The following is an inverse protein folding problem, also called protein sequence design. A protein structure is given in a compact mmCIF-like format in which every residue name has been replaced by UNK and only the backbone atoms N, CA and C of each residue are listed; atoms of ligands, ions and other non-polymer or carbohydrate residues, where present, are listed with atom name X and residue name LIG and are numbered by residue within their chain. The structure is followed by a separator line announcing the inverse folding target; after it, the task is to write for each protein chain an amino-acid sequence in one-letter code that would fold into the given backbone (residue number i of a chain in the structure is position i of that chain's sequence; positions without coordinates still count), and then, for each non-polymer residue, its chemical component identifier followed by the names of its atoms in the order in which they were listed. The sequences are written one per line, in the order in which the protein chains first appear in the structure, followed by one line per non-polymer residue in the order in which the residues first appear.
data_IF_675734372794
#
_entry.id   IF_675734372794
#
_cell.length_a   1.000
_cell.length_b   1.000
_cell.length_c   1.000
_cell.angle_alpha   90.00
_cell.angle_beta   90.00
_cell.angle_gamma   90.00
#
_symmetry.space_group_name_H-M   'P 1'
#
loop_
_entity.id
_entity.type
_entity.pdbx_description
1 polymer ?
#
# COMPACT_ATOMS: atom_id res chain seq x y z
N UNK A 1 -15.09 10.13 -7.85
CA UNK A 1 -14.66 11.21 -8.94
C UNK A 1 -15.22 10.29 -10.20
N UNK A 2 -15.36 11.14 -11.29
CA UNK A 2 -16.57 11.65 -12.33
C UNK A 2 -17.22 10.07 -13.16
N UNK A 3 -16.68 8.79 -12.78
CA UNK A 3 -16.39 7.37 -13.83
C UNK A 3 -16.18 7.23 -14.83
N UNK A 4 -15.29 8.73 -15.14
CA UNK A 4 -14.72 8.89 -16.52
C UNK A 4 -12.81 9.27 -16.56
N UNK A 5 -12.43 9.04 -17.99
CA UNK A 5 -10.85 9.20 -17.63
C UNK A 5 -11.06 11.16 -17.75
N UNK A 6 -9.94 11.65 -17.45
CA UNK A 6 -9.77 13.18 -17.51
C UNK A 6 -9.56 13.44 -19.11
N UNK A 7 -9.35 12.57 -20.06
CA UNK A 7 -9.32 13.16 -21.13
C UNK A 7 -10.82 13.17 -21.77
N UNK A 8 -11.85 12.04 -21.56
CA UNK A 8 -12.54 12.22 -22.25
C UNK A 8 -13.42 13.22 -21.59
N UNK A 9 -13.29 13.72 -20.32
CA UNK A 9 -14.14 14.49 -20.03
C UNK A 9 -13.28 16.12 -20.83
N UNK A 10 -12.29 16.27 -21.29
CA UNK A 10 -11.53 17.34 -22.11
C UNK A 10 -12.21 17.40 -23.33
N UNK A 11 -12.00 16.11 -23.60
CA UNK A 11 -12.61 15.94 -25.69
C UNK A 11 -13.69 14.95 -25.91
N UNK A 12 -14.55 14.73 -24.84
CA UNK A 12 -15.11 14.22 -24.95
C UNK A 12 -15.68 12.44 -26.07
N UNK A 13 -14.24 12.08 -25.95
CA UNK A 13 -14.12 10.82 -26.81
C UNK A 13 -12.75 9.86 -25.66
N UNK A 14 -12.81 9.02 -25.96
CA UNK A 14 -12.16 7.76 -24.96
C UNK A 14 -10.67 7.99 -25.85
N UNK A 15 -9.64 7.93 -24.73
CA UNK A 15 -7.94 7.91 -25.27
C UNK A 15 -8.31 6.23 -26.02
N UNK A 16 -7.04 6.45 -27.21
CA UNK A 16 -6.65 5.48 -27.27
C UNK A 16 -5.51 5.14 -26.79
N UNK A 17 -5.11 4.13 -25.90
CA UNK A 17 -4.06 3.48 -25.44
C UNK A 17 -3.26 3.36 -26.03
N UNK A 18 -2.23 3.14 -25.75
CA UNK A 18 -1.13 2.02 -26.21
C UNK A 18 -1.32 0.19 -25.76
N UNK A 19 -2.22 0.38 -25.58
CA UNK A 19 -2.74 -0.97 -24.76
C UNK A 19 -3.93 -1.59 -25.84
N UNK A 20 -4.56 -0.85 -25.96
CA UNK A 20 -5.55 -0.61 -27.18
C UNK A 20 -5.31 -1.57 -28.87
N UNK A 21 -4.00 -0.89 -28.92
CA UNK A 21 -2.84 -1.28 -30.16
C UNK A 21 -2.52 -2.58 -29.76
N UNK A 22 -1.80 -3.21 -28.32
CA UNK A 22 -1.16 -4.05 -28.26
C UNK A 22 -2.08 -5.34 -28.25
N UNK A 23 -3.50 -5.23 -28.12
CA UNK A 23 -4.54 -5.58 -27.28
C UNK A 23 -5.13 -6.50 -28.58
N UNK A 24 -5.50 -5.61 -30.06
CA UNK A 24 -5.49 -6.36 -31.11
C UNK A 24 -4.55 -7.26 -31.56
N UNK A 25 -3.81 -7.19 -30.83
CA UNK A 25 -2.35 -8.36 -31.54
C UNK A 25 -2.97 -9.76 -30.56
N UNK A 26 -3.13 -9.28 -28.97
CA UNK A 26 -3.14 -10.81 -28.15
C UNK A 26 -4.12 -11.51 -28.41
N UNK A 27 -5.44 -11.16 -28.50
CA UNK A 27 -6.96 -11.80 -28.30
C UNK A 27 -6.69 -12.65 -29.84
N UNK A 28 -5.83 -12.74 -31.13
CA UNK A 28 -6.35 -13.77 -31.49
C UNK A 28 -4.41 -14.02 -32.50
N UNK A 29 -4.40 -15.13 -32.54
CA UNK A 29 -3.13 -16.10 -33.62
C UNK A 29 -3.56 -15.40 -34.19
N UNK A 30 -2.47 -14.83 -35.04
CA UNK A 30 -2.24 -14.69 -36.32
C UNK A 30 -1.79 -16.04 -36.98
N UNK A 31 -2.37 -16.31 -37.73
CA UNK A 31 -1.92 -17.49 -38.65
C UNK A 31 -0.97 -17.05 -39.58
N UNK A 32 0.58 -18.22 -39.17
CA UNK A 32 1.91 -18.09 -39.77
C UNK A 32 2.03 -18.28 -41.22
N UNK A 33 0.92 -17.97 -42.15
CA UNK A 33 0.40 -17.98 -43.50
C UNK A 33 -0.39 -16.35 -44.06
N UNK A 34 0.00 -16.97 -45.83
CA UNK A 34 -1.37 -15.58 -46.32
C UNK A 34 -2.39 -16.64 -46.15
N UNK A 35 -3.47 -15.54 -46.01
CA UNK A 35 -4.95 -16.18 -45.65
C UNK A 35 -5.59 -15.75 -47.07
N UNK A 36 -6.53 -16.29 -47.32
CA UNK A 36 -7.75 -16.15 -48.89
C UNK A 36 -8.28 -14.54 -47.95
N UNK A 37 -8.94 -14.39 -48.80
CA UNK A 37 -10.36 -13.04 -48.79
C UNK A 37 -11.42 -13.67 -48.03
N UNK A 38 -11.93 -15.10 -48.03
CA UNK A 38 -12.74 -15.29 -47.01
C UNK A 38 -12.30 -15.74 -45.87
N UNK A 39 -11.35 -16.09 -45.44
CA UNK A 39 -10.64 -16.55 -44.69
C UNK A 39 -10.70 -15.43 -43.87
N UNK A 40 -9.80 -14.49 -44.32
CA UNK A 40 -9.85 -13.07 -43.58
C UNK A 40 -10.80 -12.78 -42.93
N UNK A 41 -12.02 -12.81 -43.92
CA UNK A 41 -12.88 -12.24 -43.53
C UNK A 41 -13.55 -12.72 -41.58
N UNK A 42 -13.75 -14.34 -42.17
CA UNK A 42 -13.93 -15.17 -41.03
C UNK A 42 -13.40 -15.01 -39.82
N UNK A 43 -12.03 -14.83 -39.58
CA UNK A 43 -10.56 -14.49 -38.71
C UNK A 43 -10.90 -13.00 -38.56
N UNK A 44 -11.76 -11.69 -38.64
CA UNK A 44 -11.92 -10.64 -38.45
C UNK A 44 -13.68 -10.59 -37.85
N UNK A 45 -14.70 -11.55 -38.55
CA UNK A 45 -15.50 -12.02 -37.89
C UNK A 45 -15.20 -12.74 -36.14
N UNK A 46 -14.32 -13.48 -36.36
CA UNK A 46 -13.96 -14.40 -35.13
C UNK A 46 -13.35 -13.43 -33.81
N UNK A 47 -12.56 -12.45 -34.12
CA UNK A 47 -12.05 -11.48 -33.37
C UNK A 47 -12.76 -10.62 -32.78
N UNK A 48 -13.55 -10.19 -33.36
CA UNK A 48 -14.74 -9.53 -32.47
C UNK A 48 -15.85 -10.23 -32.01
N UNK A 49 -16.56 -10.94 -32.78
CA UNK A 49 -17.62 -11.94 -31.79
C UNK A 49 -16.67 -12.64 -30.39
N UNK A 50 -15.43 -12.79 -30.35
CA UNK A 50 -14.86 -13.69 -29.33
C UNK A 50 -14.42 -12.81 -27.77
N UNK A 51 -14.55 -11.18 -28.10
CA UNK A 51 -13.88 -10.33 -27.73
C UNK A 51 -13.75 -10.39 -26.50
N UNK A 52 -15.44 -10.36 -25.83
CA UNK A 52 -16.09 -10.26 -24.49
C UNK A 52 -15.40 -11.83 -23.25
N UNK A 53 -16.15 -12.71 -24.23
CA UNK A 53 -15.80 -14.02 -23.40
C UNK A 53 -14.03 -14.31 -23.04
N UNK A 54 -13.24 -14.15 -24.15
CA UNK A 54 -11.97 -14.54 -24.17
C UNK A 54 -11.08 -13.41 -23.11
N UNK A 55 -11.49 -12.41 -23.05
CA UNK A 55 -11.08 -11.11 -22.02
C UNK A 55 -11.69 -11.76 -20.19
N UNK A 56 -12.70 -12.11 -20.47
CA UNK A 56 -12.73 -12.36 -18.92
C UNK A 56 -12.55 -13.91 -18.63
N UNK A 57 -12.22 -14.53 -19.76
CA UNK A 57 -11.40 -15.54 -19.27
C UNK A 57 -10.12 -15.48 -19.18
N UNK A 58 -9.61 -14.94 -19.64
CA UNK A 58 -8.14 -13.81 -19.05
C UNK A 58 -8.11 -12.74 -17.98
N UNK A 59 -9.28 -12.29 -17.58
CA UNK A 59 -9.45 -11.65 -16.35
C UNK A 59 -8.94 -12.96 -15.10
N UNK A 60 -9.68 -13.95 -15.38
CA UNK A 60 -10.01 -15.45 -14.24
C UNK A 60 -8.93 -15.55 -14.34
N UNK A 61 -8.16 -16.15 -15.08
CA UNK A 61 -6.55 -17.03 -15.66
C UNK A 61 -5.99 -15.26 -14.66
N UNK A 62 -5.66 -14.25 -15.25
CA UNK A 62 -4.26 -13.35 -14.28
C UNK A 62 -4.89 -13.27 -12.73
N UNK A 63 -6.04 -13.55 -12.37
CA UNK A 63 -6.40 -13.47 -11.03
C UNK A 63 -6.34 -14.56 -10.48
N UNK A 64 -6.27 -15.97 -10.49
CA UNK A 64 -5.89 -16.85 -10.34
C UNK A 64 -4.00 -17.00 -10.36
N UNK A 65 -3.97 -16.19 -11.30
CA UNK A 65 -2.04 -16.03 -11.49
C UNK A 65 -1.65 -15.71 -10.03
N UNK A 66 -2.08 -13.99 -9.95
CA UNK A 66 -1.75 -13.30 -8.76
C UNK A 66 -2.23 -14.16 -7.08
N UNK A 67 -3.19 -14.65 -7.20
CA UNK A 67 -3.62 -15.51 -5.75
C UNK A 67 -2.58 -16.59 -5.99
N UNK A 68 -2.00 -17.33 -6.42
CA UNK A 68 -0.78 -17.86 -6.61
C UNK A 68 0.42 -17.73 -6.34
N UNK A 69 0.74 -16.40 -6.79
CA UNK A 69 2.08 -15.34 -6.50
C UNK A 69 1.91 -14.91 -5.20
N UNK A 70 0.85 -14.45 -4.85
CA UNK A 70 0.41 -13.81 -3.46
C UNK A 70 0.62 -15.42 -2.45
N UNK A 71 -0.15 -16.25 -2.47
CA UNK A 71 0.38 -17.46 -1.65
C UNK A 71 1.56 -17.91 -1.75
N UNK A 72 2.68 -17.83 -2.63
CA UNK A 72 3.91 -18.15 -3.14
C UNK A 72 4.59 -17.11 -2.29
N UNK A 73 4.35 -16.14 -2.33
CA UNK A 73 5.19 -15.07 -1.42
C UNK A 73 4.86 -14.71 0.08
N UNK A 74 3.68 -15.31 0.30
CA UNK A 74 3.23 -15.46 1.61
C UNK A 74 4.72 -16.51 2.31
N UNK A 75 4.35 -17.77 1.39
CA UNK A 75 5.31 -18.70 1.99
C UNK A 75 6.80 -18.58 2.25
N UNK A 76 7.16 -17.57 1.04
CA UNK A 76 8.86 -17.40 1.06
C UNK A 76 9.51 -15.98 1.66
N UNK A 77 8.51 -15.62 2.22
CA UNK A 77 8.09 -14.54 3.44
C UNK A 77 8.04 -14.72 4.67
N UNK A 78 7.64 -16.00 5.03
CA UNK A 78 6.51 -16.11 6.12
C UNK A 78 8.07 -15.58 7.34
N UNK A 79 9.16 -15.79 7.10
CA UNK A 79 10.44 -15.33 7.94
C UNK A 79 10.41 -13.56 7.94
N UNK A 80 10.02 -12.92 7.49
CA UNK A 80 10.57 -11.61 6.53
C UNK A 80 9.10 -11.02 7.64
N UNK A 81 7.65 -10.95 6.93
CA UNK A 81 6.62 -10.65 7.11
C UNK A 81 6.51 -10.80 8.54
N UNK A 82 6.79 -9.41 9.40
CA UNK A 82 5.86 -9.80 10.98
C UNK A 82 4.93 -8.48 11.15
N UNK A 83 3.98 -9.17 11.46
CA UNK A 83 3.23 -8.17 12.01
C UNK A 83 3.54 -7.98 13.51
N UNK A 84 4.13 -7.08 13.34
CA UNK A 84 4.09 -6.23 15.40
C UNK A 84 2.90 -5.24 15.35
N UNK A 85 2.15 -5.80 16.67
CA UNK A 85 0.88 -5.41 17.23
C UNK A 85 1.89 -4.64 18.98
N UNK A 86 2.43 -3.52 18.60
CA UNK A 86 2.90 -3.04 19.68
C UNK A 86 1.34 -1.89 20.77
N UNK A 87 2.03 -2.95 22.01
CA UNK A 87 0.97 -2.38 22.90
C UNK A 87 0.92 -0.66 23.70
N UNK A 88 0.19 -0.55 23.78
CA UNK A 88 0.51 0.87 24.91
C UNK A 88 1.96 0.60 25.79
N UNK A 89 2.53 1.53 26.30
CA UNK A 89 3.84 1.82 27.01
C UNK A 89 5.39 1.05 26.06
N UNK A 90 4.90 -0.08 24.86
CA UNK A 90 5.73 -0.58 24.60
C UNK A 90 7.16 0.01 23.79
N UNK A 91 8.47 0.02 23.91
CA UNK A 91 9.55 1.00 23.41
C UNK A 91 9.53 0.41 21.83
N UNK A 92 9.65 1.60 21.27
CA UNK A 92 9.84 1.15 19.65
C UNK A 92 10.89 2.34 18.60
N UNK A 93 11.74 2.16 17.98
CA UNK A 93 12.17 2.60 17.00
C UNK A 93 11.24 3.16 15.55
N UNK A 94 11.37 4.66 15.78
CA UNK A 94 11.08 4.78 14.14
C UNK A 94 11.75 5.19 13.36
N UNK A 95 11.74 4.56 11.62
CA UNK A 95 12.10 4.48 10.43
C UNK A 95 11.95 6.11 10.27
N UNK A 96 13.28 6.46 9.84
CA UNK A 96 13.20 8.22 9.64
C UNK A 96 13.68 7.94 7.41
N UNK A 97 12.38 7.88 7.15
CA UNK A 97 12.22 7.53 5.98
C UNK A 97 12.64 8.57 4.85
N UNK A 98 12.42 10.01 5.72
CA UNK A 98 13.49 11.08 4.82
C UNK A 98 14.80 10.75 4.60
N UNK A 99 15.52 10.51 5.84
CA UNK A 99 16.89 10.05 5.15
C UNK A 99 17.13 9.09 4.83
N UNK A 100 16.32 7.90 4.86
CA UNK A 100 16.64 6.75 3.52
C UNK A 100 16.91 7.30 2.18
N UNK A 101 15.68 7.96 1.74
CA UNK A 101 15.53 8.49 0.35
C UNK A 101 16.59 9.39 0.04
N UNK A 102 17.04 10.08 0.82
CA UNK A 102 17.95 10.95 0.25
C UNK A 102 19.79 10.45 0.30
N UNK A 103 20.26 10.82 -1.14
CA UNK A 103 21.54 9.94 -0.85
C UNK A 103 22.89 10.96 0.04
N UNK A 104 22.53 12.17 -0.08
CA UNK A 104 23.55 12.27 0.92
C UNK A 104 23.62 12.79 2.25
N UNK A 105 22.53 11.65 2.86
CA UNK A 105 22.39 11.83 4.79
C UNK A 105 22.97 10.10 4.85
N UNK A 106 23.56 9.52 4.13
CA UNK A 106 24.12 8.25 4.81
C UNK A 106 24.89 8.18 6.19
N UNK A 107 25.20 9.48 6.65
CA UNK A 107 25.32 9.12 7.98
C UNK A 107 24.56 9.59 8.95
N UNK A 108 23.93 10.12 8.85
CA UNK A 108 22.76 10.41 9.95
C UNK A 108 21.79 9.34 10.66
N UNK A 109 20.96 9.30 11.58
CA UNK A 109 20.55 8.24 12.32
C UNK A 109 19.63 7.55 11.11
N UNK A 110 19.45 6.77 10.96
CA UNK A 110 18.24 5.85 10.50
C UNK A 110 16.96 5.89 10.98
N UNK A 111 17.77 5.27 12.17
CA UNK A 111 16.12 5.26 13.35
C UNK A 111 16.13 6.40 14.35
N UNK A 112 14.74 7.10 14.87
CA UNK A 112 14.66 7.87 15.84
C UNK A 112 14.74 7.05 16.97
N UNK A 113 15.40 7.59 17.71
CA UNK A 113 15.31 7.06 19.58
C UNK A 113 14.54 6.20 19.66
N UNK A 114 14.39 5.61 21.04
CA UNK A 114 13.36 4.84 21.72
C UNK A 114 12.18 5.61 22.11
N UNK A 115 11.24 5.31 21.25
CA UNK A 115 9.92 6.08 21.59
C UNK A 115 9.29 5.24 22.20
N UNK A 116 7.64 5.80 22.80
CA UNK A 116 7.11 4.97 23.54
C UNK A 116 5.66 4.92 23.10
N UNK A 117 5.15 3.44 22.27
CA UNK A 117 3.52 3.79 22.06
C UNK A 117 2.89 4.25 23.19
N UNK A 118 1.86 5.33 22.52
CA UNK A 118 0.72 5.68 23.44
C UNK A 118 -0.06 4.31 23.03
N UNK A 119 -0.70 5.00 22.00
CA UNK A 119 -2.31 4.38 21.45
C UNK A 119 -1.78 4.23 19.82
N UNK A 120 -2.38 2.85 19.58
CA UNK A 120 -2.44 2.57 17.86
C UNK A 120 -4.00 2.87 17.78
N UNK A 121 -3.99 3.64 16.51
CA UNK A 121 -5.35 3.74 15.66
C UNK A 121 -6.24 2.63 15.05
N UNK A 122 -7.69 2.35 14.67
CA UNK A 122 -8.13 1.72 14.26
C UNK A 122 -7.67 1.12 12.85
N UNK A 123 -7.11 2.54 12.18
CA UNK A 123 -6.15 1.88 10.33
C UNK A 123 -5.13 1.50 11.21
N UNK A 124 -4.63 1.14 11.90
CA UNK A 124 -3.41 0.46 12.40
C UNK A 124 -2.08 1.34 12.06
N UNK A 125 -1.89 2.65 12.38
CA UNK A 125 -1.40 4.21 13.00
C UNK A 125 -0.65 4.02 14.20
N UNK A 126 0.29 4.40 14.51
CA UNK A 126 1.06 4.66 15.80
C UNK A 126 0.76 5.85 16.06
N UNK A 127 0.31 6.18 17.32
CA UNK A 127 0.81 7.79 17.88
C UNK A 127 2.31 7.56 18.90
N UNK A 128 2.95 8.15 18.73
CA UNK A 128 4.13 8.10 19.29
C UNK A 128 4.47 9.11 20.02
N UNK A 129 5.44 8.81 21.78
CA UNK A 129 5.81 10.01 22.41
C UNK A 129 7.55 9.34 22.36
N UNK A 130 7.76 10.35 22.25
CA UNK A 130 9.27 10.64 22.99
C UNK A 130 9.38 10.28 24.37
N UNK A 131 10.49 9.69 25.31
CA UNK A 131 10.78 9.48 26.44
C UNK A 131 10.50 10.57 27.36
N UNK A 132 10.48 11.70 27.09
CA UNK A 132 10.07 13.02 28.30
C UNK A 132 8.82 13.74 27.65
N UNK A 133 7.84 12.57 26.77
CA UNK A 133 6.52 12.84 27.14
C UNK A 133 5.99 13.85 26.10
N UNK A 134 7.42 14.12 25.09
CA UNK A 134 7.13 14.96 23.97
C UNK A 134 5.86 14.21 22.97
N UNK A 135 5.18 14.57 22.32
CA UNK A 135 4.05 13.55 21.39
C UNK A 135 4.63 13.93 19.61
N UNK A 136 4.74 13.39 19.03
CA UNK A 136 4.14 13.06 17.35
C UNK A 136 3.50 13.82 16.74
N UNK A 137 3.05 15.23 16.39
CA UNK A 137 2.00 15.65 15.91
C UNK A 137 1.61 14.80 14.28
N UNK A 138 2.18 13.75 14.41
CA UNK A 138 1.65 13.17 13.05
C UNK A 138 1.81 11.54 13.30
N UNK A 139 0.80 11.12 12.73
CA UNK A 139 0.86 9.08 13.00
C UNK A 139 1.25 9.09 12.56
N UNK A 140 2.03 7.68 13.01
CA UNK A 140 3.47 6.45 12.21
C UNK A 140 2.70 5.44 11.93
N UNK A 141 3.01 5.46 10.80
CA UNK A 141 2.49 3.97 9.99
C UNK A 141 3.40 2.88 10.74
N UNK A 142 2.53 1.85 10.58
CA UNK A 142 3.45 0.44 11.23
C UNK A 142 4.46 0.07 10.66
N UNK A 143 4.63 -0.12 9.50
CA UNK A 143 6.10 -0.25 9.10
C UNK A 143 7.15 0.35 8.78
N UNK A 144 6.80 1.64 9.60
CA UNK A 144 7.69 2.82 10.29
C UNK A 144 7.96 2.37 11.87
N UNK A 145 7.43 1.60 12.68
CA UNK A 145 7.75 1.51 13.94
C UNK A 145 8.32 -0.54 13.64
N UNK A 146 9.34 -0.10 14.44
CA UNK A 146 10.00 -0.91 15.19
C UNK A 146 10.24 -1.39 16.48
N UNK A 147 10.55 -2.63 17.09
CA UNK A 147 10.49 -3.30 18.36
C UNK A 147 11.67 -2.45 18.89
N UNK A 148 11.90 -2.00 19.83
CA UNK A 148 13.43 -1.20 20.47
C UNK A 148 13.34 -2.36 22.27
N UNK A 149 14.76 -3.24 21.94
CA UNK A 149 15.22 -4.18 22.43
C UNK A 149 15.73 -3.66 24.06
N UNK A 150 14.52 -3.34 24.50
CA UNK A 150 14.97 -3.04 26.18
C UNK A 150 15.38 -3.98 26.72
N UNK A 151 16.60 -3.07 28.33
CA UNK A 151 17.21 -4.38 29.03
C UNK A 151 15.91 -4.86 30.17
N UNK A 152 14.84 -3.67 29.96
CA UNK A 152 14.02 -3.45 31.35
C UNK A 152 12.76 -3.86 30.42
N UNK A 153 11.52 -3.89 31.35
CA UNK A 153 9.88 -4.23 31.12
C UNK A 153 9.44 -3.07 30.57
N UNK A 154 8.59 -3.29 29.57
CA UNK A 154 7.69 -2.28 29.09
C UNK A 154 7.20 -0.65 30.07
N UNK A 155 7.47 0.36 30.12
CA UNK A 155 6.80 1.63 30.57
C UNK A 155 5.15 1.37 31.01
N UNK A 156 5.29 1.23 32.42
CA UNK A 156 3.80 1.59 32.74
C UNK A 156 3.16 2.78 32.42
N UNK A 157 2.18 3.14 31.47
CA UNK A 157 1.29 4.26 31.22
C UNK A 157 0.51 4.24 32.28
N UNK A 158 0.53 5.16 32.65
CA UNK A 158 -0.57 5.23 33.87
C UNK A 158 -1.76 5.89 33.60
N UNK A 159 -3.25 5.89 33.86
CA UNK A 159 -4.28 6.06 33.20
C UNK A 159 -4.64 7.33 32.89
N UNK A 160 -4.18 8.89 33.83
CA UNK A 160 -3.64 9.60 33.30
C UNK A 160 -2.37 9.83 32.63
N UNK A 161 -2.42 9.86 31.54
CA UNK A 161 -1.45 9.85 30.43
C UNK A 161 -1.28 11.40 30.01
N UNK A 162 -2.18 12.13 30.15
CA UNK A 162 -2.51 13.73 29.85
C UNK A 162 -1.51 14.25 30.77
N UNK A 163 -0.96 13.65 31.99
CA UNK A 163 -0.24 15.10 32.70
C UNK A 163 1.01 14.75 32.36
N UNK A 164 1.54 13.37 31.43
CA UNK A 164 2.88 13.17 31.11
C UNK A 164 3.23 13.51 29.60
N UNK A 165 2.00 14.23 28.93
CA UNK A 165 2.36 14.26 27.78
C UNK A 165 1.79 15.66 27.00
N UNK A 166 2.22 16.60 26.14
CA UNK A 166 2.28 17.89 26.10
C UNK A 166 0.47 17.67 24.82
N UNK A 167 -0.14 17.03 25.35
CA UNK A 167 -1.70 16.60 24.60
C UNK A 167 -2.85 16.82 25.74
N UNK A 168 -4.09 17.76 25.62
CA UNK A 168 -5.38 17.51 26.04
C UNK A 168 -6.28 16.37 25.46
N UNK A 169 -7.08 15.33 26.50
CA UNK A 169 -7.44 14.16 25.83
C UNK A 169 -8.35 14.44 24.94
N UNK A 170 -8.71 15.77 24.69
CA UNK A 170 -9.85 16.01 23.42
C UNK A 170 -8.62 15.92 22.30
N UNK A 171 -7.92 16.16 22.35
CA UNK A 171 -6.65 16.31 21.06
C UNK A 171 -6.06 15.18 20.76
N UNK A 172 -6.01 13.90 22.02
CA UNK A 172 -5.14 12.22 21.58
C UNK A 172 -6.57 12.02 21.07
N UNK A 173 -8.19 12.15 21.31
CA UNK A 173 -9.20 11.43 21.11
C UNK A 173 -9.25 12.16 19.31
N UNK A 174 -9.33 13.35 19.03
CA UNK A 174 -9.46 14.10 17.54
C UNK A 174 -8.25 12.97 16.88
N UNK A 175 -7.04 13.37 17.47
CA UNK A 175 -5.93 12.16 16.58
C UNK A 175 -6.39 10.58 16.30
N UNK A 176 -7.27 10.24 17.57
CA UNK A 176 -8.03 8.55 17.02
C UNK A 176 -8.55 8.35 16.08
N UNK A 177 -9.69 9.58 16.08
CA UNK A 177 -10.48 10.02 15.12
C UNK A 177 -10.83 10.19 13.75
N UNK A 178 -9.49 11.05 13.19
CA UNK A 178 -9.67 11.28 12.29
C UNK A 178 -8.47 10.72 11.11
N UNK A 179 -8.82 9.86 10.46
CA UNK A 179 -8.21 8.90 9.70
C UNK A 179 -7.86 10.03 8.36
N UNK A 180 -6.94 10.59 9.21
CA UNK A 180 -5.73 11.68 7.58
C UNK A 180 -5.39 10.71 6.83
N UNK A 181 -6.05 10.08 5.70
CA UNK A 181 -5.36 9.68 4.62
C UNK A 181 -4.62 11.16 3.41
N UNK A 182 -3.91 11.00 4.00
CA UNK A 182 -3.10 12.13 3.31
C UNK A 182 -2.98 11.13 1.79
#
# INVERSE_FOLDING_TARGET
GFGCSPYFLVTGAEPILPLDIVESTWLVHTPDRILTHEELIGYHALALAKHRTHVQEMMEKVDEIKQQNLRQFEREFINKIKEYDFKPGTLVQMHNTAIEKELDRKMYPRYLGPMIVIRRTKGGLYILADMNGAVKKKKVAAFRVLPYHARYEPIELPENIHDLIDLSKEQLEKMLETDDVD
#
